data_IF_201729407448
#
_entry.id   IF_201729407448
#
_cell.length_a   1.000
_cell.length_b   1.000
_cell.length_c   1.000
_cell.angle_alpha   90.00
_cell.angle_beta   90.00
_cell.angle_gamma   90.00
#
_symmetry.space_group_name_H-M   'P 1'
#
loop_
_entity.id
_entity.type
_entity.pdbx_description
1 polymer ?
#
# COMPACT_ATOMS: atom_id res chain seq x y z
N UNK A 1 5.98 33.56 5.24
CA UNK A 1 7.36 32.56 5.95
C UNK A 1 8.47 33.60 5.30
N UNK A 2 9.21 33.03 6.40
CA UNK A 2 10.59 33.78 6.31
C UNK A 2 11.82 32.84 5.37
N UNK A 3 12.06 33.73 4.41
CA UNK A 3 12.79 32.64 3.22
C UNK A 3 13.51 32.31 3.71
N UNK A 4 13.86 30.63 3.30
CA UNK A 4 15.02 29.96 4.14
C UNK A 4 14.49 28.81 5.32
N UNK A 5 13.30 28.80 5.38
CA UNK A 5 12.85 27.81 6.83
C UNK A 5 12.55 26.77 5.86
N UNK A 6 11.90 26.74 4.76
CA UNK A 6 12.53 25.42 4.16
C UNK A 6 13.92 24.58 4.10
N UNK A 7 14.58 25.35 4.11
CA UNK A 7 16.07 25.23 4.23
C UNK A 7 16.27 24.13 5.87
N UNK A 8 15.72 24.25 6.37
CA UNK A 8 15.75 23.93 8.14
C UNK A 8 15.50 22.25 8.08
N UNK A 9 14.52 21.83 6.86
CA UNK A 9 13.74 20.74 7.47
C UNK A 9 14.54 19.48 6.57
N UNK A 10 14.77 18.99 7.36
CA UNK A 10 15.58 17.47 7.21
C UNK A 10 14.70 16.15 6.99
N UNK A 11 14.53 15.94 5.74
CA UNK A 11 14.26 14.74 5.59
C UNK A 11 15.06 13.77 5.74
N UNK A 12 15.95 13.54 5.64
CA UNK A 12 17.00 12.22 6.44
C UNK A 12 17.50 11.78 4.62
N UNK A 13 18.13 10.24 4.72
CA UNK A 13 18.53 9.40 3.63
C UNK A 13 17.10 9.94 2.61
N UNK A 14 16.25 10.05 2.84
CA UNK A 14 14.80 9.97 1.38
C UNK A 14 14.88 11.56 1.41
N UNK A 15 15.53 12.30 1.37
CA UNK A 15 15.27 13.78 1.25
C UNK A 15 15.26 14.10 -0.60
N UNK A 16 15.64 13.53 -1.10
CA UNK A 16 15.48 13.07 -2.78
C UNK A 16 14.19 12.90 -3.28
N UNK A 17 13.36 12.25 -2.27
CA UNK A 17 12.11 11.98 -2.77
C UNK A 17 11.13 12.70 -1.71
N UNK A 18 11.42 12.84 -0.30
CA UNK A 18 10.46 13.78 0.07
C UNK A 18 10.17 14.89 -0.19
N UNK A 19 11.57 15.62 -0.44
CA UNK A 19 11.28 17.50 -0.96
C UNK A 19 10.65 17.47 -2.41
N UNK A 20 10.37 16.87 -3.54
CA UNK A 20 9.48 16.94 -4.73
C UNK A 20 8.46 16.14 -3.75
N UNK A 21 8.21 15.65 -3.34
CA UNK A 21 6.52 15.24 -2.99
C UNK A 21 5.95 16.01 -2.10
N UNK A 22 6.94 16.72 -1.04
CA UNK A 22 6.06 17.92 -0.65
C UNK A 22 5.72 19.59 -1.52
N UNK A 23 6.42 19.28 -2.05
CA UNK A 23 6.54 20.22 -3.61
C UNK A 23 5.03 20.24 -4.49
N UNK A 24 4.83 18.87 -4.81
CA UNK A 24 3.88 18.68 -5.56
C UNK A 24 2.50 18.83 -3.92
N UNK A 25 2.54 18.05 -3.37
CA UNK A 25 1.96 18.32 -2.35
C UNK A 25 1.36 19.99 -1.87
N UNK A 26 2.64 21.03 -1.82
CA UNK A 26 2.47 22.00 -1.45
C UNK A 26 1.18 22.91 -3.10
N UNK A 27 2.02 22.37 -3.70
CA UNK A 27 1.29 23.01 -4.90
C UNK A 27 -0.01 22.44 -5.06
N UNK A 28 -0.59 21.86 -5.23
CA UNK A 28 -1.57 20.74 -5.25
C UNK A 28 -2.62 21.47 -3.15
N UNK A 29 -2.06 21.77 -2.09
CA UNK A 29 -3.08 22.58 -1.36
C UNK A 29 -3.00 24.33 -1.99
N UNK A 30 -2.42 24.49 -2.45
CA UNK A 30 -3.09 25.98 -3.22
C UNK A 30 -4.08 25.79 -4.14
N UNK A 31 -4.45 24.54 -4.76
CA UNK A 31 -5.95 24.13 -4.71
C UNK A 31 -6.75 23.69 -4.60
N UNK A 32 -6.58 23.48 -3.57
CA UNK A 32 -7.51 23.07 -2.55
C UNK A 32 -8.40 23.04 -1.48
N UNK A 33 -6.71 24.18 -0.58
CA UNK A 33 -6.68 24.51 0.45
C UNK A 33 -6.97 23.87 1.87
N UNK A 34 -6.81 22.63 1.70
CA UNK A 34 -6.61 21.35 2.84
C UNK A 34 -5.73 20.15 2.14
N UNK A 35 -5.03 20.12 3.79
CA UNK A 35 -3.94 19.09 3.27
C UNK A 35 -4.21 17.42 3.12
N UNK A 36 -5.55 17.51 3.92
CA UNK A 36 -5.98 15.86 3.63
C UNK A 36 -6.47 16.02 2.56
N UNK A 37 -7.37 16.59 1.60
CA UNK A 37 -7.50 16.32 0.61
C UNK A 37 -6.47 16.69 -0.17
N UNK A 38 -5.18 17.47 -0.18
CA UNK A 38 -3.88 17.69 -1.46
C UNK A 38 -3.12 16.05 -1.18
N UNK A 39 -3.22 15.16 0.50
CA UNK A 39 -2.59 13.64 0.38
C UNK A 39 -3.56 13.18 -0.26
N UNK A 40 -4.95 12.75 -0.52
CA UNK A 40 -5.74 12.15 -1.67
C UNK A 40 -5.59 12.30 -3.06
N UNK A 41 -5.37 13.52 -3.22
CA UNK A 41 -4.78 14.29 -4.35
C UNK A 41 -3.97 13.65 -5.01
N UNK A 42 -2.61 13.84 -4.20
CA UNK A 42 -1.24 13.24 -4.18
C UNK A 42 -1.31 11.99 -4.26
N UNK A 43 -1.84 10.56 -3.48
CA UNK A 43 -2.23 9.61 -3.79
C UNK A 43 -3.04 8.97 -4.93
N UNK A 44 -3.52 10.09 -5.87
CA UNK A 44 -3.74 9.92 -6.72
C UNK A 44 -3.15 9.81 -8.22
N UNK A 45 -2.26 10.40 -7.94
CA UNK A 45 -1.20 10.81 -8.97
C UNK A 45 -0.12 10.20 -8.67
N UNK A 46 0.22 9.75 -7.81
CA UNK A 46 0.98 8.55 -7.72
C UNK A 46 0.87 7.24 -8.41
N UNK A 47 -0.26 6.92 -8.29
CA UNK A 47 -0.85 5.97 -8.56
C UNK A 47 -1.13 5.84 -10.24
N UNK A 48 -1.56 7.25 -10.49
CA UNK A 48 -1.46 7.13 -12.14
C UNK A 48 -0.06 6.47 -12.68
N UNK A 49 1.01 7.17 -12.27
CA UNK A 49 2.05 7.30 -12.32
C UNK A 49 2.90 5.99 -12.71
N UNK A 50 2.25 5.16 -11.64
CA UNK A 50 3.01 3.65 -11.43
C UNK A 50 1.80 2.98 -12.23
N UNK A 51 0.80 2.96 -12.84
CA UNK A 51 -0.39 2.43 -13.14
C UNK A 51 0.14 1.24 -14.13
N UNK A 52 0.99 1.40 -15.00
CA UNK A 52 1.34 0.06 -16.19
C UNK A 52 2.07 -0.63 -15.10
N UNK A 53 2.76 -0.32 -13.77
CA UNK A 53 3.69 -1.21 -13.38
C UNK A 53 2.74 -2.03 -12.25
N UNK A 54 1.92 -1.48 -11.64
CA UNK A 54 0.53 -2.29 -10.84
C UNK A 54 -0.31 -2.79 -11.38
N UNK A 55 -0.49 -2.76 -12.81
CA UNK A 55 -1.54 -3.39 -13.91
C UNK A 55 -0.71 -4.50 -14.17
N UNK A 56 0.42 -4.77 -14.50
CA UNK A 56 1.54 -5.71 -14.73
C UNK A 56 1.08 -6.92 -13.76
N UNK A 57 1.61 -6.08 -12.30
CA UNK A 57 1.39 -6.65 -11.36
C UNK A 57 0.19 -7.95 -10.87
N UNK A 58 -0.34 -6.89 -10.70
CA UNK A 58 -1.83 -7.49 -10.69
C UNK A 58 -2.75 -8.28 -11.44
N UNK A 59 -1.90 -8.47 -12.81
CA UNK A 59 -2.52 -9.16 -13.63
C UNK A 59 -1.54 -10.59 -13.79
N UNK A 60 -0.58 -10.27 -13.28
CA UNK A 60 0.40 -11.46 -12.97
C UNK A 60 -0.25 -11.93 -11.50
N UNK A 61 -0.46 -11.68 -10.31
CA UNK A 61 -1.83 -11.95 -9.26
C UNK A 61 -2.97 -13.23 -9.52
N UNK A 62 -3.47 -11.92 -10.59
CA UNK A 62 -4.75 -12.40 -11.21
C UNK A 62 -4.50 -13.96 -12.13
N UNK A 63 -3.25 -14.33 -12.88
CA UNK A 63 -2.82 -15.45 -13.01
C UNK A 63 -2.74 -16.53 -11.79
N UNK A 64 -1.70 -16.11 -10.82
CA UNK A 64 -1.46 -17.38 -10.27
C UNK A 64 -2.64 -17.65 -9.53
N UNK A 65 -3.67 -16.40 -9.04
CA UNK A 65 -4.94 -17.18 -8.31
C UNK A 65 -5.97 -18.10 -9.50
N UNK A 66 -5.33 -18.44 -10.67
CA UNK A 66 -6.21 -19.34 -11.75
C UNK A 66 -5.32 -20.64 -11.44
N UNK A 67 -3.77 -20.27 -11.25
CA UNK A 67 -3.31 -22.13 -10.88
C UNK A 67 -3.69 -22.37 -9.06
N UNK A 68 -4.15 -21.36 -8.19
CA UNK A 68 -4.53 -22.38 -6.63
C UNK A 68 -5.14 -24.01 -6.92
N UNK A 69 -5.68 -24.05 -7.77
CA UNK A 69 -6.22 -25.51 -7.58
C UNK A 69 -4.95 -26.41 -8.12
N UNK A 70 -4.41 -25.98 -8.85
CA UNK A 70 -3.43 -26.76 -9.39
C UNK A 70 -1.75 -26.82 -8.35
N UNK A 71 -1.64 -25.69 -7.54
CA UNK A 71 -0.91 -25.33 -6.47
C UNK A 71 -1.26 -26.70 -5.29
N UNK A 72 -2.38 -26.18 -5.02
CA UNK A 72 -3.06 -27.12 -3.74
C UNK A 72 -3.26 -28.69 -4.41
N UNK A 73 -3.60 -29.13 -5.89
CA UNK A 73 -3.26 -29.99 -5.75
C UNK A 73 -1.91 -30.66 -5.67
N UNK A 74 -0.82 -30.06 -5.92
CA UNK A 74 0.66 -30.17 -5.66
C UNK A 74 1.24 -30.17 -4.34
N UNK A 75 0.49 -29.56 -3.40
CA UNK A 75 0.56 -29.50 -1.99
C UNK A 75 0.03 -30.66 -1.18
N UNK A 76 -1.01 -31.62 -1.85
CA UNK A 76 -1.39 -33.03 -1.63
C UNK A 76 -0.37 -33.65 -1.76
N UNK A 77 0.12 -33.72 -2.80
CA UNK A 77 0.76 -34.88 -3.34
C UNK A 77 2.86 -34.78 -2.81
N UNK A 78 2.85 -33.80 -2.69
CA UNK A 78 4.19 -33.51 -2.38
C UNK A 78 4.34 -32.54 -1.03
N UNK A 79 3.29 -32.19 0.18
CA UNK A 79 3.05 -31.57 0.84
C UNK A 79 4.43 -31.77 2.06
N UNK A 80 4.88 -33.41 2.12
CA UNK A 80 5.78 -33.56 3.42
C UNK A 80 6.92 -33.42 2.85
N UNK A 81 7.58 -32.90 1.41
CA UNK A 81 8.80 -32.97 0.74
C UNK A 81 8.80 -31.67 0.12
N UNK A 82 9.53 -30.57 0.96
CA UNK A 82 9.23 -28.96 0.71
C UNK A 82 10.19 -28.98 -0.47
N UNK A 83 11.11 -29.91 -0.63
CA UNK A 83 11.90 -29.58 -2.29
C UNK A 83 11.34 -30.01 -3.17
N UNK A 84 10.80 -31.02 -3.51
CA UNK A 84 10.08 -31.55 -4.60
C UNK A 84 8.57 -30.33 -4.64
N UNK A 85 7.75 -30.49 -3.21
CA UNK A 85 7.32 -29.51 -3.54
C UNK A 85 7.55 -28.13 -4.55
N UNK A 86 8.85 -27.41 -3.73
CA UNK A 86 9.12 -26.13 -4.67
C UNK A 86 9.72 -26.13 -5.62
N UNK A 87 10.64 -27.57 -6.34
CA UNK A 87 10.54 -27.73 -7.66
C UNK A 87 9.50 -27.86 -8.64
N UNK A 88 8.71 -28.39 -8.06
CA UNK A 88 7.09 -28.48 -8.73
C UNK A 88 6.39 -27.01 -8.93
N UNK A 89 6.86 -26.54 -8.29
CA UNK A 89 5.92 -25.18 -8.04
C UNK A 89 6.63 -24.01 -9.20
N UNK A 90 7.82 -24.18 -9.01
CA UNK A 90 8.92 -23.40 -9.62
C UNK A 90 8.56 -23.84 -11.03
N UNK A 91 8.32 -25.25 -11.94
CA UNK A 91 8.15 -25.99 -13.01
C UNK A 91 6.74 -25.29 -13.02
N UNK A 92 5.56 -24.89 -12.41
CA UNK A 92 4.43 -24.51 -13.03
C UNK A 92 4.86 -23.00 -13.34
N UNK A 93 5.19 -22.53 -12.48
CA UNK A 93 5.25 -20.84 -12.55
C UNK A 93 6.15 -20.51 -14.21
N UNK A 94 7.17 -21.50 -14.33
CA UNK A 94 7.49 -21.03 -16.09
C UNK A 94 6.80 -21.56 -16.75
N UNK A 95 5.89 -22.87 -16.71
CA UNK A 95 5.10 -22.99 -17.74
C UNK A 95 4.10 -22.19 -17.81
N UNK A 96 3.36 -21.28 -17.10
CA UNK A 96 2.48 -20.82 -17.35
C UNK A 96 2.92 -19.04 -17.23
N UNK A 97 4.08 -18.65 -17.19
CA UNK A 97 5.35 -17.72 -17.58
C UNK A 97 4.56 -16.84 -16.68
N UNK A 98 4.09 -17.12 -15.25
CA UNK A 98 3.87 -16.66 -14.46
C UNK A 98 5.14 -16.05 -13.43
N UNK A 99 4.97 -14.97 -13.14
CA UNK A 99 6.49 -14.31 -12.34
C UNK A 99 5.63 -14.31 -10.72
N UNK A 100 6.12 -14.76 -9.73
CA UNK A 100 5.86 -14.80 -8.48
C UNK A 100 5.97 -14.02 -7.53
N UNK A 101 7.62 -13.09 -7.98
CA UNK A 101 7.81 -11.77 -7.64
C UNK A 101 6.65 -10.55 -7.62
N UNK A 102 6.40 -10.56 -9.16
CA UNK A 102 5.62 -9.57 -9.70
C UNK A 102 4.41 -8.90 -9.00
N UNK A 103 3.52 -9.97 -7.89
CA UNK A 103 3.07 -9.49 -6.65
C UNK A 103 3.53 -8.47 -5.60
N UNK A 104 4.81 -8.52 -5.43
CA UNK A 104 5.18 -7.90 -3.82
C UNK A 104 6.17 -6.47 -4.73
N UNK A 105 5.34 -6.28 -5.99
CA UNK A 105 6.41 -5.16 -6.55
C UNK A 105 5.42 -4.05 -6.07
N UNK A 106 4.17 -3.66 -6.11
CA UNK A 106 3.59 -2.88 -6.15
C UNK A 106 4.48 -2.35 -4.16
N UNK A 107 4.93 -3.64 -3.03
CA UNK A 107 4.77 -2.95 -2.04
C UNK A 107 6.02 -2.83 -1.59
N UNK A 108 6.73 -3.01 -2.93
CA UNK A 108 8.73 -2.47 -3.10
C UNK A 108 8.53 -1.03 -3.44
N UNK A 109 7.75 -0.63 -4.16
CA UNK A 109 7.81 0.58 -4.93
C UNK A 109 7.18 1.67 -3.09
N UNK A 110 5.79 0.90 -2.79
CA UNK A 110 5.28 1.64 -2.05
C UNK A 110 5.82 2.23 -0.29
N UNK A 111 7.07 0.93 -0.10
CA UNK A 111 7.52 1.47 1.20
C UNK A 111 8.37 2.46 1.06
N UNK A 112 9.05 3.11 -0.03
CA UNK A 112 10.08 4.55 0.23
C UNK A 112 9.21 5.71 0.00
N UNK A 113 7.87 5.63 -0.73
CA UNK A 113 6.98 6.53 -0.60
C UNK A 113 6.34 6.50 0.56
N UNK A 114 6.38 5.81 1.10
CA UNK A 114 5.78 5.90 2.88
C UNK A 114 6.66 6.29 3.52
N UNK A 115 7.67 5.79 3.43
CA UNK A 115 8.86 6.40 4.22
C UNK A 115 8.73 7.92 4.10
N UNK A 116 8.99 8.28 3.11
CA UNK A 116 9.22 10.12 2.63
C UNK A 116 7.71 10.67 3.09
N UNK A 117 7.03 10.48 2.96
CA UNK A 117 5.36 11.07 3.64
C UNK A 117 5.79 10.82 4.85
N UNK A 118 6.06 9.83 5.58
CA UNK A 118 6.00 10.18 7.03
C UNK A 118 6.95 11.23 7.23
N UNK A 119 8.10 11.17 6.61
CA UNK A 119 9.11 12.84 7.18
C UNK A 119 8.43 14.06 6.92
N UNK A 120 7.99 14.33 5.58
CA UNK A 120 7.52 15.10 5.18
C UNK A 120 5.83 15.18 5.91
N UNK A 121 5.17 14.36 6.63
CA UNK A 121 4.05 14.96 7.80
C UNK A 121 4.51 15.56 8.78
N UNK A 122 5.49 14.53 9.62
CA UNK A 122 5.96 14.63 10.63
C UNK A 122 7.14 16.37 11.39
N UNK A 123 7.99 16.32 9.84
CA UNK A 123 9.20 17.60 9.96
C UNK A 123 8.24 18.60 9.16
N UNK A 124 7.40 19.05 8.11
CA UNK A 124 6.60 19.66 7.81
C UNK A 124 5.54 21.01 8.66
N UNK A 125 5.95 21.74 9.24
CA UNK A 125 6.08 23.06 10.18
C UNK A 125 4.17 23.18 9.61
N UNK A 126 3.45 23.44 8.49
CA UNK A 126 3.12 23.19 7.97
C UNK A 126 1.55 22.58 7.98
N UNK A 127 2.22 21.28 7.96
CA UNK A 127 0.98 20.16 8.66
C UNK A 127 0.55 20.18 9.82
N UNK A 128 1.34 20.82 10.65
CA UNK A 128 1.02 20.86 11.94
C UNK A 128 -0.60 21.58 12.55
N UNK A 129 -1.15 20.72 13.42
CA UNK A 129 -2.81 21.34 13.39
C UNK A 129 -3.58 21.72 11.92
N UNK A 130 -3.06 20.77 11.35
CA UNK A 130 -3.74 21.70 9.75
C UNK A 130 -4.62 20.06 9.70
N UNK A 131 -6.40 20.51 9.82
CA UNK A 131 -7.51 19.82 10.07
C UNK A 131 -7.64 19.55 8.47
N UNK A 132 -8.26 18.27 8.47
CA UNK A 132 -9.09 17.53 7.37
C UNK A 132 -10.43 18.19 7.23
N UNK A 133 -11.23 16.75 7.96
CA UNK A 133 -12.32 16.99 8.03
C UNK A 133 -12.96 16.26 9.14
N UNK A 134 -14.47 16.48 9.26
CA UNK A 134 -14.89 16.18 10.71
C UNK A 134 -14.37 16.35 12.18
N UNK A 135 -14.00 15.04 12.40
CA UNK A 135 -12.84 14.72 13.22
C UNK A 135 -11.47 14.96 13.79
N UNK A 136 -10.92 15.16 12.46
CA UNK A 136 -9.79 15.22 12.33
C UNK A 136 -8.99 16.65 11.58
N UNK A 137 -8.70 16.99 13.44
CA UNK A 137 -8.50 18.47 13.37
C UNK A 137 -6.71 18.47 13.39
N UNK A 138 -6.10 17.61 13.54
CA UNK A 138 -4.60 17.81 13.54
C UNK A 138 -3.90 16.65 12.14
N UNK A 139 -3.61 16.72 10.83
CA UNK A 139 -2.85 16.10 10.18
C UNK A 139 -1.52 15.14 10.56
N UNK A 140 -1.23 15.84 11.70
CA UNK A 140 0.37 15.50 12.38
C UNK A 140 0.05 14.52 13.46
N UNK A 141 -0.89 14.62 14.09
CA UNK A 141 -1.56 13.89 15.65
C UNK A 141 -2.19 12.43 14.90
N UNK A 142 -2.16 11.54 15.91
CA UNK A 142 -3.30 10.08 15.49
C UNK A 142 -4.87 10.98 15.63
N UNK A 143 -5.50 9.50 15.37
CA UNK A 143 -7.16 9.88 15.06
C UNK A 143 -6.98 9.55 16.30
N UNK A 144 -7.94 10.61 17.09
CA UNK A 144 -8.45 10.47 18.41
C UNK A 144 -9.85 9.33 18.47
N UNK A 145 -10.25 9.27 17.78
CA UNK A 145 -11.48 7.67 17.51
C UNK A 145 -11.10 6.38 16.83
N UNK A 146 -9.86 6.83 16.41
CA UNK A 146 -9.17 5.43 15.73
C UNK A 146 -10.24 4.92 14.75
N UNK A 147 -10.58 6.16 14.01
CA UNK A 147 -11.94 5.22 12.86
C UNK A 147 -10.89 5.05 11.48
N UNK A 148 -9.72 5.76 11.22
CA UNK A 148 -8.92 5.88 10.27
C UNK A 148 -8.23 4.58 9.78
N UNK A 149 -7.43 4.30 11.54
CA UNK A 149 -7.04 3.04 11.76
C UNK A 149 -7.92 1.58 10.99
N UNK A 150 -8.98 2.35 11.37
CA UNK A 150 -9.59 0.78 11.52
C UNK A 150 -10.12 0.71 10.11
N UNK A 151 -10.40 1.78 9.93
CA UNK A 151 -11.06 1.65 8.45
C UNK A 151 -10.15 0.93 7.04
N UNK A 152 -8.80 1.52 7.98
CA UNK A 152 -7.09 1.35 7.09
C UNK A 152 -7.50 -0.29 7.16
N UNK A 153 -7.36 -1.07 8.50
CA UNK A 153 -7.31 -2.39 8.73
C UNK A 153 -8.48 -3.67 7.74
N UNK A 154 -9.50 -2.53 7.93
CA UNK A 154 -11.18 -3.20 7.02
C UNK A 154 -10.54 -3.26 5.33
N UNK A 155 -9.71 -2.03 5.09
CA UNK A 155 -9.66 -2.10 3.39
C UNK A 155 -8.40 -2.98 3.00
N UNK A 156 -7.12 -2.84 4.18
CA UNK A 156 -6.18 -4.38 3.93
C UNK A 156 -6.96 -5.60 4.15
N UNK A 157 -7.53 -6.09 4.61
CA UNK A 157 -8.40 -7.90 5.05
C UNK A 157 -8.97 -7.76 3.46
N UNK A 158 -9.95 -6.85 3.10
CA UNK A 158 -10.75 -6.16 1.57
C UNK A 158 -9.91 -6.81 0.82
N UNK A 159 -8.05 -5.99 0.17
CA UNK A 159 -7.47 -6.63 -0.21
C UNK A 159 -6.75 -7.31 -0.59
N UNK A 160 -6.31 -8.08 1.03
CA UNK A 160 -5.95 -9.86 0.95
C UNK A 160 -6.73 -10.61 0.42
N UNK A 161 -7.99 -10.08 0.06
CA UNK A 161 -9.32 -11.42 0.10
C UNK A 161 -8.66 -11.52 -1.88
N UNK A 162 -8.87 -10.34 -2.37
CA UNK A 162 -8.65 -10.59 -3.61
C UNK A 162 -6.72 -10.63 -3.94
N UNK A 163 -6.08 -10.93 -3.28
CA UNK A 163 -4.88 -11.84 -3.59
C UNK A 163 -4.97 -13.58 -3.32
N UNK A 164 -4.09 -13.71 -4.40
CA UNK A 164 -4.04 -15.56 -4.50
C UNK A 164 -3.72 -16.00 -3.00
N UNK A 165 -4.26 -16.82 -2.35
CA UNK A 165 -3.86 -17.39 -0.85
C UNK A 165 -2.21 -17.75 -1.02
N UNK A 166 -1.73 -17.95 0.09
CA UNK A 166 -0.27 -18.33 0.25
C UNK A 166 -0.99 -20.01 0.11
N UNK A 167 0.27 -20.72 -0.32
CA UNK A 167 0.39 -22.14 -0.30
C UNK A 167 0.63 -22.72 1.41
N UNK A 168 1.31 -22.03 1.99
CA UNK A 168 2.01 -22.67 3.23
C UNK A 168 0.88 -22.28 4.70
N UNK A 169 0.70 -22.86 5.22
CA UNK A 169 -0.25 -22.31 6.57
C UNK A 169 -0.11 -21.76 7.19
N UNK A 170 1.35 -21.80 7.63
CA UNK A 170 1.88 -20.67 8.74
C UNK A 170 1.76 -19.01 7.90
N UNK A 171 2.22 -19.63 6.38
CA UNK A 171 1.99 -17.81 5.96
C UNK A 171 0.40 -17.17 6.10
N UNK A 172 -0.27 -18.71 5.44
CA UNK A 172 -1.40 -17.74 5.81
C UNK A 172 -2.76 -17.54 6.94
N UNK A 173 -2.00 -18.02 7.77
CA UNK A 173 -2.19 -17.61 9.15
C UNK A 173 -1.45 -15.93 9.81
N UNK A 174 -0.22 -15.88 9.38
CA UNK A 174 0.49 -14.64 9.45
C UNK A 174 -0.43 -13.40 8.25
N UNK A 175 -0.60 -14.11 7.10
CA UNK A 175 -1.74 -12.72 6.21
C UNK A 175 -2.59 -12.69 7.19
N UNK A 176 -3.54 -13.00 7.54
CA UNK A 176 -4.39 -13.09 8.47
C UNK A 176 -4.45 -12.31 9.65
N UNK A 177 -3.51 -12.64 10.59
CA UNK A 177 -2.77 -11.52 11.33
C UNK A 177 -2.20 -10.00 11.35
N UNK A 178 -2.01 -9.94 10.09
CA UNK A 178 -1.29 -8.75 9.59
C UNK A 178 -2.41 -7.35 9.40
N UNK A 179 -3.63 -7.73 9.01
CA UNK A 179 -4.43 -6.35 8.78
C UNK A 179 -5.05 -6.16 10.39
N UNK A 180 -4.67 -6.26 11.62
CA UNK A 180 -5.00 -6.18 12.72
C UNK A 180 -3.52 -6.09 13.29
N UNK A 181 -2.57 -6.67 12.99
CA UNK A 181 -1.39 -6.04 13.75
C UNK A 181 -0.97 -4.20 13.15
N UNK A 182 -1.42 -4.31 11.96
CA UNK A 182 -1.39 -3.01 11.20
C UNK A 182 -2.40 -1.48 11.55
N UNK A 183 -3.37 -2.37 12.08
CA UNK A 183 -4.46 -1.18 12.56
C UNK A 183 -4.57 -0.95 13.99
N UNK A 184 -3.58 -1.86 14.87
CA UNK A 184 -2.96 -1.60 16.05
C UNK A 184 -2.03 -0.67 16.45
N UNK A 185 -0.91 -0.96 15.20
CA UNK A 185 0.24 -0.32 15.20
C UNK A 185 0.15 1.68 14.05
N UNK A 186 -0.85 1.38 13.53
CA UNK A 186 -1.04 3.14 12.20
C UNK A 186 -2.19 3.10 13.56
N UNK A 187 -2.63 3.23 14.56
CA UNK A 187 -3.51 4.00 15.39
C UNK A 187 -2.44 4.79 16.30
N UNK A 188 -1.18 4.59 16.54
CA UNK A 188 -0.39 5.55 17.33
C UNK A 188 0.30 6.34 16.13
N UNK A 189 0.12 6.26 14.60
CA UNK A 189 0.59 6.91 13.87
C UNK A 189 -0.19 8.44 13.73
N UNK A 190 0.60 9.38 12.73
CA UNK A 190 0.09 10.36 12.01
C UNK A 190 -1.09 10.07 11.36
N UNK A 191 -2.44 10.78 11.49
CA UNK A 191 -4.08 10.46 11.14
C UNK A 191 -3.27 10.84 9.66
N UNK A 192 -2.56 11.97 8.86
CA UNK A 192 -2.39 12.25 7.42
C UNK A 192 -1.60 11.26 6.69
N UNK A 193 -0.54 10.42 7.73
CA UNK A 193 -0.62 8.83 7.05
C UNK A 193 -1.20 8.04 6.90
N UNK A 194 -1.93 7.47 8.41
CA UNK A 194 -2.90 6.49 8.09
C UNK A 194 -4.30 7.14 6.50
N UNK A 195 -4.73 8.21 6.58
CA UNK A 195 -5.65 8.66 5.48
C UNK A 195 -4.74 8.44 4.06
N UNK A 196 -3.42 8.27 4.02
CA UNK A 196 -2.42 8.30 2.40
C UNK A 196 -2.64 6.56 2.70
N UNK A 197 -2.42 6.06 3.69
CA UNK A 197 -2.63 4.54 3.46
C UNK A 197 -4.06 3.77 3.27
N UNK A 198 -4.71 4.45 4.08
CA UNK A 198 -6.47 4.03 3.41
C UNK A 198 -6.83 4.26 2.03
N UNK A 199 -6.40 5.68 1.63
CA UNK A 199 -6.94 5.98 0.31
C UNK A 199 -5.92 5.31 -0.72
N UNK A 200 -4.54 4.91 -0.33
CA UNK A 200 -3.21 3.90 -1.32
C UNK A 200 -4.59 2.60 -1.63
N UNK A 201 -4.90 2.05 -0.42
CA UNK A 201 -5.53 0.72 -0.44
C UNK A 201 -6.97 0.67 -1.10
N UNK A 202 -7.79 1.68 -0.80
CA UNK A 202 -8.81 2.23 -1.49
C UNK A 202 -8.60 1.88 -3.23
N UNK A 203 -7.39 2.83 -3.87
CA UNK A 203 -7.43 2.99 -4.91
C UNK A 203 -7.27 1.86 -5.35
N UNK A 204 -6.05 0.72 -4.54
CA UNK A 204 -5.67 -0.22 -5.21
C UNK A 204 -6.84 -1.49 -5.19
N UNK A 205 -7.36 -1.51 -4.53
CA UNK A 205 -8.39 -2.71 -4.40
C UNK A 205 -9.92 -2.26 -5.66
N UNK A 206 -9.67 -0.82 -5.81
CA UNK A 206 -10.70 -0.67 -7.21
C UNK A 206 -9.80 -1.02 -8.48
N UNK A 207 -8.38 -0.77 -8.23
CA UNK A 207 -7.79 -1.04 -9.52
C UNK A 207 -7.45 -2.25 -9.64
N UNK A 208 -7.62 -2.83 -8.55
CA UNK A 208 -7.33 -4.80 -8.80
C UNK A 208 -8.68 -4.99 -9.20
N UNK A 209 -9.37 -4.88 -8.69
CA UNK A 209 -10.65 -5.55 -9.39
C UNK A 209 -11.43 -5.55 -10.21
N UNK A 210 -10.87 -3.95 -10.98
CA UNK A 210 -11.41 -4.34 -12.43
C UNK A 210 -10.25 -4.89 -13.15
N UNK A 211 -8.88 -5.16 -13.11
CA UNK A 211 -7.86 -5.86 -13.39
C UNK A 211 -8.40 -7.44 -13.79
N UNK A 212 -8.74 -7.75 -12.60
CA UNK A 212 -9.26 -9.23 -11.60
C UNK A 212 -10.32 -9.36 -13.14
N UNK A 213 -11.25 -8.84 -12.85
CA UNK A 213 -12.28 -8.84 -13.83
C UNK A 213 -12.35 -9.24 -15.59
N UNK A 214 -11.07 -8.33 -15.59
CA UNK A 214 -10.85 -8.35 -17.15
C UNK A 214 -9.62 -9.74 -17.55
N UNK A 215 -9.36 -9.88 -16.35
CA UNK A 215 -8.12 -11.30 -17.06
C UNK A 215 -8.68 -12.06 -16.11
N UNK A 216 -9.97 -12.77 -15.37
CA UNK A 216 -10.56 -13.79 -14.84
C UNK A 216 -11.50 -13.70 -16.02
N UNK A 217 -12.23 -13.03 -16.83
CA UNK A 217 -13.18 -13.17 -17.60
C UNK A 217 -12.87 -13.62 -18.92
#
# INVERSE_FOLDING_TARGET
>A
LAPGLDLTVDYGMLTFLAAPLFWVLDKIYFLFGNWGWSIIALTFIIKLLFFRLSETSYKSMAKMKKLTPRMTALKERYGEDRKKFSEALMKIYKEEKVNPLGGCLPILIQIPVFIALYWVIIESVEMRHAPFAGWILDLSSADPFYILPILMGISMYIQQKLNPPPTDAMQQKIFLALPFIFTFLFATFPSGLVLYWLTNNVLSIAQQYVINKRTLA
#
